data_IF_429905991246
#
_entry.id   IF_429905991246
#
_cell.length_a   1.000
_cell.length_b   1.000
_cell.length_c   1.000
_cell.angle_alpha   90.00
_cell.angle_beta   90.00
_cell.angle_gamma   90.00
#
_symmetry.space_group_name_H-M   'P 1'
#
loop_
_entity.id
_entity.type
_entity.pdbx_description
1 polymer ?
#
# COMPACT_ATOMS: atom_id res chain seq x y z
N UNK A 1 -4.13 -31.71 -6.57
CA UNK A 1 -3.28 -30.21 -5.99
C UNK A 1 -4.64 -29.34 -5.13
N UNK A 2 -4.88 -29.43 -4.16
CA UNK A 2 -5.62 -28.48 -2.94
C UNK A 2 -4.99 -27.17 -3.49
N UNK A 3 -4.68 -26.37 -4.52
CA UNK A 3 -4.67 -24.98 -4.71
C UNK A 3 -5.62 -24.11 -3.62
N UNK A 4 -4.50 -23.04 -2.96
CA UNK A 4 -5.17 -22.19 -2.01
C UNK A 4 -6.15 -21.59 -3.39
N UNK A 5 -7.44 -21.89 -3.07
CA UNK A 5 -8.49 -20.65 -4.21
C UNK A 5 -8.69 -19.54 -3.00
N UNK A 6 -8.55 -18.24 -3.53
CA UNK A 6 -8.91 -17.19 -3.24
C UNK A 6 -9.59 -16.44 -4.65
N UNK A 7 -10.28 -15.45 -3.97
CA UNK A 7 -11.19 -14.79 -5.14
C UNK A 7 -10.16 -13.95 -5.56
N UNK A 8 -10.54 -13.10 -6.97
CA UNK A 8 -9.67 -12.53 -7.37
C UNK A 8 -9.35 -11.01 -6.22
N UNK A 9 -10.76 -10.21 -6.20
CA UNK A 9 -11.10 -9.34 -4.95
C UNK A 9 -10.03 -9.49 -4.04
N UNK A 10 -10.54 -10.73 -3.20
CA UNK A 10 -9.91 -10.94 -1.80
C UNK A 10 -8.33 -10.69 -2.07
N UNK A 11 -7.89 -11.47 -3.22
CA UNK A 11 -6.07 -11.17 -3.82
C UNK A 11 -5.61 -9.96 -3.47
N UNK A 12 -6.84 -9.17 -4.49
CA UNK A 12 -6.30 -7.71 -4.29
C UNK A 12 -6.32 -6.79 -3.39
N UNK A 13 -7.17 -7.08 -2.63
CA UNK A 13 -7.27 -6.48 -0.94
C UNK A 13 -5.70 -6.83 0.01
N UNK A 14 -5.60 -8.35 -0.40
CA UNK A 14 -4.23 -8.31 0.27
C UNK A 14 -3.40 -8.58 -0.34
N UNK A 15 -3.05 -7.95 -1.19
CA UNK A 15 -1.82 -6.93 -1.86
C UNK A 15 -1.84 -5.81 -1.76
N UNK A 16 -3.21 -5.20 -1.36
CA UNK A 16 -3.08 -3.66 -1.48
C UNK A 16 -2.68 -3.51 0.57
N UNK A 17 -2.67 -4.59 1.18
CA UNK A 17 -2.63 -4.62 2.54
C UNK A 17 -1.30 -4.42 2.52
N UNK A 18 -0.95 -5.58 2.29
CA UNK A 18 0.73 -5.89 2.30
C UNK A 18 2.00 -4.75 1.70
N UNK A 19 0.82 -4.40 0.73
CA UNK A 19 1.81 -2.83 0.07
C UNK A 19 1.44 -1.40 0.97
N UNK A 20 0.46 -1.73 1.49
CA UNK A 20 0.55 -0.08 2.69
C UNK A 20 1.44 -0.15 3.86
N UNK A 21 1.58 -1.90 4.51
CA UNK A 21 2.43 -2.12 5.63
C UNK A 21 3.32 -1.49 5.03
N UNK A 22 4.16 -2.37 3.72
CA UNK A 22 5.47 -1.90 3.20
C UNK A 22 6.01 0.25 3.16
N UNK A 23 4.83 0.54 2.64
CA UNK A 23 4.63 2.01 2.76
C UNK A 23 4.70 2.87 4.04
N UNK A 24 4.13 2.06 4.94
CA UNK A 24 4.01 2.46 6.22
C UNK A 24 5.61 2.23 6.52
N UNK A 25 6.18 1.18 6.73
CA UNK A 25 7.72 1.16 7.12
C UNK A 25 8.50 2.03 6.46
N UNK A 26 8.43 2.65 5.09
CA UNK A 26 9.37 3.11 4.26
C UNK A 26 8.84 5.01 4.94
N UNK A 27 7.45 5.03 5.43
CA UNK A 27 7.65 6.01 5.61
C UNK A 27 7.67 6.40 7.57
N UNK A 28 7.85 5.46 8.61
CA UNK A 28 8.60 5.99 9.48
C UNK A 28 9.74 5.83 9.27
N UNK A 29 10.74 4.88 8.41
CA UNK A 29 12.35 5.47 8.47
C UNK A 29 12.66 6.50 7.85
N UNK A 30 11.60 7.27 6.84
CA UNK A 30 11.76 8.54 6.18
C UNK A 30 11.52 9.22 7.17
N UNK A 31 10.36 9.72 7.79
CA UNK A 31 10.30 10.33 9.12
C UNK A 31 11.46 10.41 10.07
N UNK A 32 11.99 9.02 10.19
CA UNK A 32 13.37 9.20 11.35
C UNK A 32 14.32 10.16 11.03
N UNK A 33 14.87 9.47 10.04
CA UNK A 33 15.83 10.34 8.82
C UNK A 33 15.91 11.91 8.71
N UNK A 34 14.28 12.56 8.21
CA UNK A 34 14.02 13.98 7.82
C UNK A 34 13.70 15.03 9.06
N UNK A 35 12.86 14.30 10.00
CA UNK A 35 12.43 14.82 10.85
C UNK A 35 12.92 14.61 12.38
N UNK A 36 13.07 13.16 12.69
CA UNK A 36 13.52 13.32 13.93
C UNK A 36 14.98 13.61 14.33
N UNK A 37 15.88 12.85 13.12
CA UNK A 37 17.05 13.27 13.14
C UNK A 37 17.81 14.85 12.75
N UNK A 38 16.70 15.36 11.99
CA UNK A 38 16.97 16.41 11.39
C UNK A 38 18.39 16.59 9.38
N UNK A 39 18.36 15.24 9.45
CA UNK A 39 19.69 14.70 8.59
C UNK A 39 18.95 14.02 7.49
N UNK A 40 18.51 14.37 6.94
CA UNK A 40 18.04 13.15 5.48
C UNK A 40 19.02 12.20 5.21
N UNK A 41 20.54 12.63 5.35
CA UNK A 41 21.59 11.90 4.78
C UNK A 41 21.92 10.35 6.09
N UNK A 42 21.18 10.80 6.95
CA UNK A 42 21.22 9.48 7.59
C UNK A 42 20.85 7.84 7.51
N UNK A 43 19.81 8.35 6.37
CA UNK A 43 18.65 7.33 5.57
C UNK A 43 20.18 6.52 4.53
N UNK A 44 20.74 7.67 3.98
CA UNK A 44 22.08 6.94 2.96
C UNK A 44 23.41 6.33 3.96
N UNK A 45 23.96 6.86 5.21
CA UNK A 45 25.18 6.89 6.02
C UNK A 45 24.73 5.65 7.18
N UNK A 46 23.38 5.61 7.68
CA UNK A 46 23.00 4.38 8.32
C UNK A 46 22.73 3.27 7.62
N UNK A 47 23.39 1.82 7.56
CA UNK A 47 22.91 1.01 6.58
C UNK A 47 21.88 -0.27 7.02
N UNK A 48 21.02 0.23 8.15
CA UNK A 48 20.17 -0.45 8.72
C UNK A 48 19.03 0.37 8.11
N UNK A 49 18.76 1.60 8.62
CA UNK A 49 17.77 2.55 7.73
C UNK A 49 17.73 2.77 6.20
N UNK A 50 18.91 2.49 5.27
CA UNK A 50 19.27 2.66 4.41
C UNK A 50 18.19 1.09 3.34
N UNK A 51 18.87 0.32 4.21
CA UNK A 51 18.26 -1.49 3.60
C UNK A 51 17.46 -1.65 3.79
N UNK A 52 16.85 -1.09 4.88
CA UNK A 52 15.23 -1.10 5.55
C UNK A 52 14.68 -0.10 4.52
N UNK A 53 14.57 0.95 4.25
CA UNK A 53 13.67 2.65 3.96
C UNK A 53 14.28 1.98 2.33
N UNK A 54 14.67 1.83 1.65
CA UNK A 54 15.14 0.96 -0.05
C UNK A 54 14.00 -0.48 -0.20
N UNK A 55 14.09 -1.34 0.55
CA UNK A 55 14.02 -2.92 0.79
C UNK A 55 12.28 -2.74 0.46
N UNK A 56 11.95 -2.03 2.15
CA UNK A 56 10.23 -1.49 2.24
C UNK A 56 9.25 -1.06 0.83
N UNK A 57 10.28 0.39 0.43
CA UNK A 57 9.70 1.10 -0.79
C UNK A 57 9.84 0.39 -2.14
N UNK A 58 11.21 -0.95 -1.94
CA UNK A 58 10.96 -1.58 -3.62
C UNK A 58 9.28 -2.82 -3.45
N UNK A 59 9.46 -3.22 -2.20
CA UNK A 59 8.20 -3.98 -2.16
C UNK A 59 7.03 -3.27 -2.07
N UNK A 60 6.71 -2.27 -1.39
CA UNK A 60 5.46 -1.43 -1.77
C UNK A 60 5.50 -0.98 -3.12
N UNK A 61 6.24 -1.00 -4.13
CA UNK A 61 6.19 -0.70 -5.82
C UNK A 61 6.22 -2.14 -6.19
N UNK A 62 6.74 -2.94 -5.81
CA UNK A 62 6.48 -4.26 -6.85
C UNK A 62 4.49 -4.31 -6.08
N UNK A 63 4.51 -4.60 -5.20
CA UNK A 63 3.02 -4.66 -4.68
C UNK A 63 2.03 -4.00 -5.12
N UNK A 64 2.33 -2.58 -5.37
CA UNK A 64 1.42 -1.44 -6.42
C UNK A 64 1.63 -1.76 -8.05
N UNK A 65 2.24 -2.78 -8.40
CA UNK A 65 1.93 -3.21 -9.87
C UNK A 65 1.57 -4.79 -9.98
N UNK A 66 1.85 -5.30 -9.11
CA UNK A 66 0.86 -6.79 -9.12
C UNK A 66 -0.69 -6.27 -9.02
N UNK A 67 -0.91 -5.01 -8.14
CA UNK A 67 -2.36 -5.28 -7.97
C UNK A 67 -2.71 -3.94 -9.00
N UNK A 68 -2.03 -3.15 -9.56
CA UNK A 68 -2.52 -2.58 -10.67
C UNK A 68 -2.99 -3.32 -12.13
N UNK A 69 -1.96 -4.38 -11.90
CA UNK A 69 -2.26 -5.46 -13.40
C UNK A 69 -3.34 -5.91 -13.33
N UNK A 70 -3.53 -6.66 -11.80
CA UNK A 70 -5.02 -7.43 -11.50
C UNK A 70 -6.13 -6.36 -11.52
N UNK A 71 -6.01 -5.32 -11.06
CA UNK A 71 -6.80 -4.16 -11.45
C UNK A 71 -7.69 -3.67 -13.00
N UNK A 72 -6.54 -3.50 -13.49
CA UNK A 72 -6.29 -2.98 -15.34
C UNK A 72 -7.15 -3.55 -15.96
N UNK A 73 -6.02 -5.39 -15.69
CA UNK A 73 -6.90 -6.56 -16.40
C UNK A 73 -8.31 -6.89 -15.84
N UNK A 74 -9.18 -6.70 -14.84
CA UNK A 74 -10.45 -6.31 -14.30
C UNK A 74 -11.13 -5.32 -15.10
N UNK A 75 -10.79 -4.46 -15.16
CA UNK A 75 -11.52 -3.47 -15.35
C UNK A 75 -11.45 -3.20 -16.99
N UNK A 76 -10.46 -3.63 -17.96
CA UNK A 76 -10.43 -3.63 -19.01
C UNK A 76 -11.89 -5.14 -19.68
N UNK A 77 -11.45 -5.50 -18.80
CA UNK A 77 -12.36 -7.46 -18.73
C UNK A 77 -13.81 -7.02 -18.62
N UNK A 78 -13.79 -6.07 -17.38
CA UNK A 78 -15.37 -5.05 -17.49
C UNK A 78 -15.99 -4.28 -18.33
N UNK A 79 -14.90 -3.48 -19.20
CA UNK A 79 -15.60 -2.41 -20.19
C UNK A 79 -15.87 -3.78 -21.47
N UNK A 80 -14.80 -4.32 -21.91
CA UNK A 80 -15.04 -5.42 -23.11
C UNK A 80 -16.17 -6.28 -22.69
N UNK A 81 -15.87 -7.32 -21.80
CA UNK A 81 -16.44 -8.50 -22.14
C UNK A 81 -17.64 -8.76 -21.20
N UNK A 82 -17.90 -7.61 -20.11
CA UNK A 82 -19.02 -7.42 -18.60
C UNK A 82 -18.22 -7.86 -18.03
N UNK A 83 -17.05 -8.62 -17.80
CA UNK A 83 -17.05 -9.77 -16.96
C UNK A 83 -15.40 -9.58 -15.81
N UNK A 84 -15.55 -8.96 -14.92
CA UNK A 84 -16.91 -8.56 -14.03
C UNK A 84 -17.52 -7.83 -14.75
N UNK A 85 -18.95 -7.60 -13.86
CA UNK A 85 -20.01 -6.63 -14.63
C UNK A 85 -19.57 -5.03 -14.50
N UNK A 86 -19.80 -4.44 -15.78
CA UNK A 86 -19.19 -2.86 -15.27
C UNK A 86 -20.42 -2.77 -14.55
N UNK A 87 -19.62 -1.42 -13.22
CA UNK A 87 -20.77 -1.23 -12.24
C UNK A 87 -20.29 0.08 -12.08
N UNK A 88 -19.97 1.03 -13.23
CA UNK A 88 -19.41 2.21 -13.17
C UNK A 88 -20.36 3.12 -12.32
N UNK A 89 -21.11 3.48 -11.67
CA UNK A 89 -22.25 3.74 -10.75
C UNK A 89 -22.26 3.48 -9.41
N UNK A 90 -21.44 2.00 -9.09
CA UNK A 90 -22.23 1.86 -7.92
C UNK A 90 -21.02 2.06 -6.73
N UNK A 91 -21.10 2.82 -5.44
CA UNK A 91 -20.77 2.94 -4.51
C UNK A 91 -19.08 2.24 -4.12
N UNK A 92 -18.99 1.23 -4.55
CA UNK A 92 -17.76 0.58 -4.47
C UNK A 92 -16.65 0.88 -5.53
N UNK A 93 -17.31 0.93 -6.95
CA UNK A 93 -16.68 1.62 -7.64
C UNK A 93 -16.42 3.04 -8.25
N UNK A 94 -17.05 3.94 -7.60
CA UNK A 94 -16.78 5.39 -7.49
C UNK A 94 -15.57 5.27 -6.20
N UNK A 95 -16.07 4.92 -5.22
CA UNK A 95 -14.79 4.89 -3.78
C UNK A 95 -13.27 4.20 -4.12
N UNK A 96 -13.38 3.42 -5.32
CA UNK A 96 -12.11 2.69 -4.72
C UNK A 96 -11.33 2.75 -6.60
N UNK A 97 -12.33 2.42 -7.19
CA UNK A 97 -12.04 1.70 -8.72
C UNK A 97 -11.67 3.54 -9.63
N UNK A 98 -12.56 4.64 -9.60
CA UNK A 98 -12.03 5.71 -10.11
C UNK A 98 -10.92 6.44 -9.73
N UNK A 99 -11.32 6.66 -8.15
CA UNK A 99 -9.72 7.31 -7.52
C UNK A 99 -8.28 6.74 -7.82
N UNK A 100 -8.51 5.31 -8.09
CA UNK A 100 -6.97 4.62 -7.92
C UNK A 100 -7.06 4.80 -9.47
N UNK A 101 -7.34 5.38 -10.51
CA UNK A 101 -6.24 6.31 -11.28
C UNK A 101 -5.40 7.76 -11.28
N UNK A 102 -5.86 8.15 -10.35
CA UNK A 102 -5.79 9.34 -9.81
C UNK A 102 -4.36 9.04 -9.00
N UNK A 103 -4.37 7.84 -8.02
CA UNK A 103 -3.19 7.57 -7.47
C UNK A 103 -2.25 6.83 -8.56
N UNK A 104 -2.88 5.90 -9.65
CA UNK A 104 -1.79 5.22 -10.21
C UNK A 104 -1.00 6.34 -10.87
N UNK A 105 -1.94 7.30 -11.27
CA UNK A 105 -0.62 8.53 -11.98
C UNK A 105 0.22 9.20 -10.76
N UNK A 106 -0.10 9.24 -9.87
CA UNK A 106 1.06 9.25 -8.74
C UNK A 106 2.08 8.38 -8.26
N UNK A 107 2.08 6.98 -8.48
CA UNK A 107 2.83 6.19 -8.38
C UNK A 107 3.44 5.85 -9.32
N UNK A 108 3.21 6.22 -10.75
CA UNK A 108 4.08 6.40 -11.80
C UNK A 108 4.53 7.04 -11.80
N UNK A 109 4.24 8.47 -11.87
CA UNK A 109 5.17 9.72 -11.92
C UNK A 109 6.50 9.90 -10.89
N UNK A 110 5.97 9.29 -9.41
CA UNK A 110 7.25 8.95 -8.41
C UNK A 110 8.11 8.12 -9.35
N UNK A 111 7.61 6.95 -9.72
CA UNK A 111 8.87 5.83 -10.12
C UNK A 111 9.36 6.17 -10.94
N UNK A 112 8.73 7.28 -11.82
CA UNK A 112 9.59 7.68 -12.96
C UNK A 112 10.61 8.38 -13.05
N UNK A 113 10.30 9.82 -11.50
CA UNK A 113 11.36 10.53 -11.46
C UNK A 113 12.12 9.69 -10.51
N UNK A 114 12.62 8.76 -9.99
CA UNK A 114 13.08 7.94 -8.75
C UNK A 114 14.34 7.25 -9.51
N UNK A 115 13.46 6.92 -10.46
CA UNK A 115 14.63 5.87 -11.53
C UNK A 115 15.44 7.11 -12.44
N UNK A 116 14.51 7.96 -13.24
CA UNK A 116 14.87 8.52 -14.34
C UNK A 116 15.10 9.96 -14.25
N UNK A 117 14.87 10.74 -13.16
CA UNK A 117 15.13 12.17 -12.52
C UNK A 117 15.42 12.34 -10.83
N UNK A 118 16.52 11.31 -11.19
CA UNK A 118 16.79 11.16 -9.11
C UNK A 118 17.12 12.81 -8.31
N UNK A 119 18.11 13.57 -9.15
CA UNK A 119 18.57 15.14 -8.85
C UNK A 119 17.08 16.02 -8.37
N UNK A 120 16.02 15.56 -8.94
CA UNK A 120 14.64 16.42 -8.79
C UNK A 120 13.78 15.57 -7.45
N UNK A 121 14.13 14.49 -7.39
CA UNK A 121 13.48 14.02 -6.07
C UNK A 121 13.60 14.72 -4.79
N UNK A 122 15.27 15.07 -4.91
CA UNK A 122 16.03 15.85 -3.81
C UNK A 122 15.64 17.29 -3.64
N UNK A 123 15.25 18.02 -4.85
CA UNK A 123 15.75 19.48 -4.71
C UNK A 123 13.79 19.44 -4.58
N UNK A 124 12.81 18.76 -5.16
CA UNK A 124 11.39 19.41 -5.65
C UNK A 124 10.86 18.70 -5.07
N UNK A 125 11.04 17.09 -4.87
CA UNK A 125 10.26 16.08 -4.76
C UNK A 125 10.37 15.55 -3.43
N UNK A 126 10.61 16.54 -1.97
CA UNK A 126 10.68 16.78 -0.76
C UNK A 126 9.02 15.93 0.58
N UNK A 127 7.84 16.47 -0.64
CA UNK A 127 6.68 15.78 -0.59
C UNK A 127 6.36 14.25 -1.39
N UNK A 128 6.91 14.00 -2.08
CA UNK A 128 6.39 12.89 -3.01
C UNK A 128 6.55 11.57 -2.18
N UNK A 129 7.68 11.57 -0.84
CA UNK A 129 7.40 10.19 -0.36
C UNK A 129 5.89 9.97 0.96
N UNK A 130 5.55 11.50 1.17
CA UNK A 130 4.52 11.47 2.04
C UNK A 130 3.24 10.91 0.94
N UNK A 131 3.32 12.17 -0.37
CA UNK A 131 2.05 11.71 -1.02
C UNK A 131 2.30 10.31 -1.49
N UNK A 132 2.99 9.46 -1.39
CA UNK A 132 3.19 8.12 -1.96
C UNK A 132 2.54 7.64 -0.81
N UNK A 133 2.73 7.98 0.51
CA UNK A 133 2.44 7.10 1.38
C UNK A 133 0.98 7.48 1.58
N UNK A 134 0.05 8.55 1.42
CA UNK A 134 -1.51 8.84 1.39
C UNK A 134 -2.32 8.17 0.45
N UNK A 135 -1.30 7.62 -1.14
CA UNK A 135 -1.94 7.09 -2.01
C UNK A 135 -2.18 5.91 -1.89
N UNK A 136 -0.59 5.39 -0.71
CA UNK A 136 -0.84 3.65 -0.82
C UNK A 136 -2.14 3.61 0.50
N UNK A 137 -2.24 4.55 1.44
CA UNK A 137 -3.23 4.18 2.78
C UNK A 137 -4.06 4.64 1.82
N UNK A 138 -5.22 5.28 1.29
CA UNK A 138 -6.01 5.54 0.49
C UNK A 138 -6.09 4.34 -0.43
N UNK A 139 -5.64 3.68 -1.14
CA UNK A 139 -5.58 2.53 -2.07
C UNK A 139 -6.05 1.25 -1.05
N UNK A 140 -5.68 1.30 -0.05
CA UNK A 140 -5.82 0.15 0.72
C UNK A 140 -7.40 0.33 1.91
N UNK A 141 -7.24 1.20 2.07
CA UNK A 141 -8.70 1.72 2.78
C UNK A 141 -9.75 1.76 1.76
N UNK A 142 -9.90 2.31 0.71
CA UNK A 142 -11.06 1.76 -0.05
C UNK A 142 -11.05 1.15 -0.96
N UNK A 143 -9.60 -0.01 -0.79
CA UNK A 143 -10.01 -1.22 -1.62
C UNK A 143 -10.83 -2.38 -0.78
N UNK A 144 -10.20 -2.20 1.01
CA UNK A 144 -10.86 -2.39 1.85
C UNK A 144 -12.31 -2.00 1.64
N UNK A 145 -12.70 -1.20 2.20
CA UNK A 145 -14.39 -1.11 2.08
C UNK A 145 -15.12 -1.47 1.04
N UNK A 146 -14.30 -1.13 -0.19
CA UNK A 146 -15.12 -1.96 -0.88
C UNK A 146 -15.08 -3.53 -1.84
N UNK A 147 -13.86 -4.13 -0.57
CA UNK A 147 -14.77 -5.37 -1.04
C UNK A 147 -15.42 -5.65 0.38
N UNK A 148 -15.58 -5.38 1.54
CA UNK A 148 -16.34 -5.63 2.74
C UNK A 148 -17.91 -5.61 2.16
N UNK A 149 -17.98 -4.08 1.53
CA UNK A 149 -19.37 -3.56 1.30
C UNK A 149 -20.30 -4.99 -0.15
N UNK A 150 -19.45 -4.92 -0.45
CA UNK A 150 -19.92 -6.23 -1.79
C UNK A 150 -19.73 -7.69 -1.13
N UNK A 151 -19.38 -7.94 -0.04
CA UNK A 151 -19.55 -9.25 0.84
C UNK A 151 -20.81 -8.87 1.64
N UNK A 152 -21.61 -8.03 1.67
CA UNK A 152 -23.08 -7.93 2.62
C UNK A 152 -24.11 -8.09 1.73
N UNK A 153 -24.78 -8.44 2.07
CA UNK A 153 -26.50 -8.70 1.38
C UNK A 153 -26.96 -7.09 1.41
N UNK A 154 -26.51 -6.23 0.55
CA UNK A 154 -27.22 -5.02 0.28
C UNK A 154 -28.31 -4.77 0.30
N UNK A 155 -29.00 -5.08 -0.38
CA UNK A 155 -30.54 -5.64 -0.66
C UNK A 155 -31.13 -7.40 -0.39
N UNK A 156 -32.21 -7.93 0.52
CA UNK A 156 -32.44 -9.34 0.09
C UNK A 156 -32.57 -9.83 -1.32
N UNK A 157 -32.20 -8.81 -2.89
CA UNK A 157 -32.73 -9.05 -3.83
C UNK A 157 -31.29 -9.67 -4.92
N UNK A 158 -30.09 -9.38 -4.32
CA UNK A 158 -29.06 -9.73 -5.33
C UNK A 158 -28.43 -10.99 -4.53
N UNK A 159 -28.95 -12.05 -5.08
CA UNK A 159 -28.39 -13.48 -5.01
C UNK A 159 -28.06 -14.33 -6.07
N UNK A 160 -27.01 -14.15 -6.71
CA UNK A 160 -25.77 -14.82 -5.57
C UNK A 160 -24.70 -13.30 -5.15
N UNK A 161 -24.59 -12.93 -4.07
CA UNK A 161 -23.53 -11.92 -3.88
C UNK A 161 -22.47 -11.63 -4.88
N UNK A 162 -22.03 -10.17 -4.88
CA UNK A 162 -21.32 -9.65 -6.18
C UNK A 162 -19.77 -10.35 -5.75
N UNK A 163 -19.52 -10.68 -4.44
CA UNK A 163 -18.09 -11.18 -3.69
C UNK A 163 -18.72 -12.23 -2.67
N UNK A 164 -18.39 -13.65 -2.30
CA UNK A 164 -18.30 -14.53 -1.43
C UNK A 164 -17.49 -13.62 -0.53
N UNK A 165 -17.77 -14.27 1.23
CA UNK A 165 -17.31 -13.67 2.09
C UNK A 165 -15.88 -13.90 2.17
N UNK A 166 -14.79 -13.64 3.27
CA UNK A 166 -13.88 -13.33 3.00
C UNK A 166 -13.40 -15.11 3.95
N UNK A 167 -12.52 -15.37 2.89
CA UNK A 167 -11.81 -16.47 3.76
C UNK A 167 -10.10 -16.77 4.13
N UNK A 168 -9.42 -15.27 4.22
CA UNK A 168 -8.49 -14.94 4.54
C UNK A 168 -8.63 -13.95 5.11
N UNK A 169 -9.54 -12.81 5.17
CA UNK A 169 -9.44 -11.38 5.70
C UNK A 169 -10.01 -11.80 6.30
N UNK A 170 -10.15 -11.17 7.83
CA UNK A 170 -11.29 -11.05 8.91
C UNK A 170 -12.52 -11.11 8.35
N UNK A 171 -13.44 -11.14 9.70
CA UNK A 171 -14.82 -11.11 8.59
C UNK A 171 -15.13 -9.56 9.15
N UNK A 172 -16.41 -9.08 8.44
CA UNK A 172 -16.63 -7.78 8.54
C UNK A 172 -16.74 -6.98 9.84
N UNK A 173 -17.21 -7.55 10.68
CA UNK A 173 -17.08 -7.23 11.93
C UNK A 173 -16.08 -6.58 12.74
N UNK A 174 -14.77 -7.19 12.15
CA UNK A 174 -13.26 -6.77 12.11
C UNK A 174 -12.92 -6.23 11.18
N UNK A 175 -13.88 -5.63 10.71
CA UNK A 175 -13.11 -5.20 9.20
C UNK A 175 -12.02 -3.82 9.93
N UNK A 176 -12.40 -2.84 10.87
CA UNK A 176 -11.82 -1.86 11.18
C UNK A 176 -10.51 -2.53 11.24
N UNK A 177 -10.65 -3.40 12.38
CA UNK A 177 -9.43 -4.20 12.53
C UNK A 177 -8.30 -4.33 11.27
N UNK A 178 -8.63 -4.87 10.59
CA UNK A 178 -8.33 -5.54 9.09
C UNK A 178 -7.69 -4.01 8.48
N UNK A 179 -8.44 -3.03 8.37
CA UNK A 179 -8.21 -2.13 8.00
C UNK A 179 -6.38 -1.21 8.68
N UNK A 180 -6.52 -1.38 10.26
CA UNK A 180 -5.73 -0.96 11.52
C UNK A 180 -4.30 -2.13 10.96
N UNK A 181 -4.37 -3.16 10.75
CA UNK A 181 -3.18 -4.43 10.60
C UNK A 181 -2.21 -3.97 10.24
N UNK A 182 -2.12 -3.22 8.44
CA UNK A 182 -0.36 -2.50 8.13
C UNK A 182 -0.12 -1.63 9.19
N UNK A 183 -0.87 -0.85 9.53
CA UNK A 183 -0.21 0.06 10.13
C UNK A 183 0.31 -0.29 11.58
N UNK A 184 -0.56 -1.48 12.47
CA UNK A 184 -0.24 -1.63 13.71
C UNK A 184 1.39 -2.58 13.53
N UNK A 185 1.12 -3.27 12.26
CA UNK A 185 2.57 -4.16 12.16
C UNK A 185 3.53 -3.28 11.44
N UNK A 186 3.44 -2.56 10.96
CA UNK A 186 4.59 -1.50 10.42
C UNK A 186 5.31 -0.87 11.44
N UNK A 187 4.55 -0.17 12.44
CA UNK A 187 5.02 0.29 13.17
C UNK A 187 5.99 -0.49 14.20
N UNK A 188 5.47 -1.47 14.72
CA UNK A 188 6.22 -3.02 15.26
C UNK A 188 7.42 -2.76 14.49
N UNK A 189 7.55 -3.66 13.35
CA UNK A 189 8.63 -3.34 12.43
C UNK A 189 9.38 -2.08 12.51
N UNK A 190 8.59 -1.12 12.19
CA UNK A 190 9.27 0.32 12.47
C UNK A 190 10.53 0.65 13.54
N UNK A 191 9.55 0.31 14.56
CA UNK A 191 10.18 0.25 16.23
C UNK A 191 11.51 -0.43 15.79
N UNK A 192 11.50 -1.67 15.92
CA UNK A 192 13.05 -2.96 16.22
C UNK A 192 13.88 -1.82 14.50
N UNK A 193 13.35 -1.46 13.50
CA UNK A 193 14.44 -1.01 12.88
C UNK A 193 14.98 0.39 13.22
N UNK A 194 14.33 1.20 13.63
CA UNK A 194 14.81 2.52 14.61
C UNK A 194 15.51 2.31 15.52
N UNK A 195 15.36 1.37 16.33
CA UNK A 195 16.33 1.22 17.52
C UNK A 195 17.35 0.67 17.12
N UNK A 196 17.17 -0.25 16.47
CA UNK A 196 18.61 -1.12 15.45
C UNK A 196 19.48 0.19 14.89
N UNK A 197 18.76 1.19 14.34
CA UNK A 197 19.57 2.17 13.71
C UNK A 197 20.37 3.24 15.22
N UNK A 198 19.41 3.24 15.23
CA UNK A 198 20.31 4.45 16.62
C UNK A 198 21.04 4.08 17.29
N UNK A 199 20.66 2.66 17.69
CA UNK A 199 22.34 1.77 18.88
C UNK A 199 23.42 1.63 17.72
N UNK A 200 23.64 1.53 16.33
CA UNK A 200 24.17 1.77 15.43
C UNK A 200 25.02 3.09 15.25
N UNK A 201 24.54 4.11 15.38
CA UNK A 201 24.47 5.69 15.35
C UNK A 201 24.94 5.68 16.58
N UNK A 202 25.34 5.82 17.62
CA UNK A 202 25.83 5.97 19.05
C UNK A 202 27.11 5.11 19.34
N UNK A 203 27.29 3.90 18.73
CA UNK A 203 28.62 3.65 18.53
C UNK A 203 29.33 4.10 17.58
N UNK A 204 28.94 4.34 16.60
CA UNK A 204 29.77 5.00 15.44
C UNK A 204 30.06 6.81 16.12
N UNK A 205 29.79 7.37 16.86
CA UNK A 205 29.62 8.71 18.01
C UNK A 205 30.69 8.70 18.96
N UNK A 206 31.04 7.22 19.82
CA UNK A 206 32.06 6.72 20.69
C UNK A 206 32.98 6.31 20.34
N UNK A 207 33.15 6.15 18.81
CA UNK A 207 34.67 5.61 18.41
C UNK A 207 35.06 6.82 17.41
N UNK A 208 34.49 7.91 18.17
CA UNK A 208 34.92 9.28 16.94
C UNK A 208 35.57 10.42 17.94
#
# INVERSE_FOLDING_TARGET
>A
MAGITYSVAEFNTIITMLGCLCATVQLFTGIYGAIYKKKIAIIKTNDILFRSHRAFGGFATTLYFLGLFAGLTGFIGAIIFNIPPFEGTDPSFIFHVWPSFAVMAVIIWKTYISYFKKPSVYKKGKWLGIATFIAWSFTWISSAFSYYLRTLPLNLAQTPLPHEPPTYLLPIQLMWLQILIPFIVAMIISYFILNSANKLEKKKQEKR
#
